data_IF_391371528012
#
_entry.id   IF_391371528012
#
_cell.length_a   1.000
_cell.length_b   1.000
_cell.length_c   1.000
_cell.angle_alpha   90.00
_cell.angle_beta   90.00
_cell.angle_gamma   90.00
#
_symmetry.space_group_name_H-M   'P 1'
#
loop_
_entity.id
_entity.type
_entity.pdbx_description
1 polymer ?
#
# COMPACT_ATOMS: atom_id res chain seq x y z
N UNK A 1 7.65 -2.72 -7.41
CA UNK A 1 7.28 -1.60 -7.80
C UNK A 1 7.74 -0.10 -6.87
N UNK A 2 8.40 -0.46 -5.28
CA UNK A 2 9.29 0.53 -5.06
C UNK A 2 10.76 0.62 -4.79
N UNK A 3 11.33 -1.03 -4.75
CA UNK A 3 12.91 -1.39 -3.73
C UNK A 3 13.85 -1.21 -5.23
N UNK A 4 13.58 -1.13 -6.14
CA UNK A 4 14.50 -1.18 -7.34
C UNK A 4 15.40 0.62 -7.52
N UNK A 5 17.11 0.10 -7.41
CA UNK A 5 17.53 1.37 -6.98
C UNK A 5 17.57 2.58 -7.19
N UNK A 6 16.88 3.23 -8.90
CA UNK A 6 16.31 4.00 -9.24
C UNK A 6 15.05 4.34 -8.57
N UNK A 7 14.08 3.80 -7.99
CA UNK A 7 12.65 3.51 -7.78
C UNK A 7 12.69 3.95 -5.96
N UNK A 8 14.03 3.23 -5.22
CA UNK A 8 14.42 3.47 -3.51
C UNK A 8 15.17 5.04 -3.46
N UNK A 9 15.72 5.22 -4.43
CA UNK A 9 16.17 6.85 -4.81
C UNK A 9 14.77 8.03 -4.82
N UNK A 10 14.04 7.43 -5.64
CA UNK A 10 12.96 8.71 -5.96
C UNK A 10 11.85 8.52 -4.27
N UNK A 11 11.80 7.53 -3.93
CA UNK A 11 10.76 7.40 -3.15
C UNK A 11 11.44 7.91 -1.77
N UNK A 12 12.85 8.01 -1.36
CA UNK A 12 13.39 8.84 -0.73
C UNK A 12 13.50 10.02 -0.82
N UNK A 13 13.74 10.40 -2.32
CA UNK A 13 13.25 11.69 -2.21
C UNK A 13 12.28 12.47 -1.81
N UNK A 14 11.11 11.85 -2.11
CA UNK A 14 9.80 11.94 -1.71
C UNK A 14 9.32 12.39 -0.35
N UNK A 15 9.91 11.67 0.13
CA UNK A 15 9.70 11.04 1.75
C UNK A 15 10.55 12.46 2.81
N UNK A 16 11.71 12.54 2.37
CA UNK A 16 12.56 13.41 2.47
C UNK A 16 13.25 14.54 2.23
N UNK A 17 12.28 15.18 1.01
CA UNK A 17 11.96 16.31 0.68
C UNK A 17 11.46 17.54 1.35
N UNK A 18 11.72 18.50 1.51
CA UNK A 18 10.76 19.85 2.35
C UNK A 18 9.76 20.51 1.28
N UNK A 19 10.86 20.30 0.02
CA UNK A 19 10.38 21.33 -1.51
C UNK A 19 9.44 20.59 -2.24
N UNK A 20 8.50 21.44 -2.37
CA UNK A 20 7.13 20.86 -3.63
C UNK A 20 7.60 20.52 -4.53
N UNK A 21 8.25 21.32 -5.18
CA UNK A 21 8.76 20.96 -6.44
C UNK A 21 10.21 19.49 -6.73
N UNK A 22 10.85 19.40 -5.55
CA UNK A 22 11.49 18.25 -5.47
C UNK A 22 10.93 16.89 -5.09
N UNK A 23 9.45 17.19 -4.59
CA UNK A 23 8.49 15.89 -4.37
C UNK A 23 7.70 16.17 -5.98
N UNK A 24 7.75 17.18 -6.41
CA UNK A 24 6.83 16.36 -7.76
C UNK A 24 7.76 15.89 -8.62
N UNK A 25 8.86 16.28 -8.93
CA UNK A 25 9.46 15.31 -9.91
C UNK A 25 9.58 14.00 -9.43
N UNK A 26 10.03 13.79 -8.35
CA UNK A 26 9.81 12.52 -7.42
C UNK A 26 8.90 11.61 -8.07
N UNK A 27 7.65 12.28 -7.54
CA UNK A 27 6.58 11.62 -7.84
C UNK A 27 6.23 11.34 -9.30
N UNK A 28 6.87 12.28 -10.31
CA UNK A 28 6.65 12.69 -11.84
C UNK A 28 7.16 10.87 -11.99
N UNK A 29 8.42 11.03 -11.43
CA UNK A 29 9.07 9.76 -12.00
C UNK A 29 8.48 8.35 -11.69
N UNK A 30 8.64 8.65 -10.74
CA UNK A 30 7.90 7.25 -9.82
C UNK A 30 6.31 6.90 -10.81
N UNK A 31 5.74 7.62 -11.12
CA UNK A 31 4.32 7.47 -11.58
C UNK A 31 5.05 6.84 -13.40
N UNK A 32 5.81 7.00 -14.03
CA UNK A 32 6.06 6.53 -15.16
C UNK A 32 6.68 5.18 -15.06
N UNK A 33 7.53 5.33 -13.95
CA UNK A 33 8.24 3.73 -13.82
C UNK A 33 7.12 2.62 -13.70
N UNK A 34 5.81 3.04 -12.59
CA UNK A 34 4.95 2.41 -12.04
C UNK A 34 3.68 2.58 -13.59
N UNK A 35 3.73 3.23 -14.14
CA UNK A 35 2.78 3.11 -15.73
C UNK A 35 3.47 1.85 -15.97
N UNK A 36 4.21 1.49 -16.88
CA UNK A 36 5.46 0.39 -17.39
C UNK A 36 4.70 -0.92 -16.91
N UNK A 37 5.52 -0.74 -15.68
CA UNK A 37 5.08 -1.63 -14.54
C UNK A 37 4.32 -2.40 -14.95
N UNK A 38 2.31 -2.07 -14.19
CA UNK A 38 1.61 -2.17 -14.47
C UNK A 38 0.79 -2.31 -15.87
N UNK A 39 1.42 -1.86 -16.73
CA UNK A 39 1.32 -1.85 -18.33
C UNK A 39 2.13 -3.80 -18.70
N UNK A 40 2.47 -3.47 -18.33
CA UNK A 40 3.23 -5.17 -18.35
C UNK A 40 2.73 -6.15 -17.38
N UNK A 41 2.28 -6.16 -16.52
CA UNK A 41 1.35 -6.58 -15.38
C UNK A 41 0.31 -6.86 -16.55
N UNK A 42 -0.75 -5.98 -16.89
CA UNK A 42 -2.10 -6.18 -17.62
C UNK A 42 -1.68 -6.09 -18.72
N UNK A 43 -0.59 -6.97 -19.17
CA UNK A 43 -0.40 -6.97 -20.70
C UNK A 43 -0.38 -8.69 -20.09
N UNK A 44 0.15 -9.36 -19.42
CA UNK A 44 0.59 -10.57 -18.99
C UNK A 44 -0.96 -11.18 -18.87
N UNK A 45 -1.14 -10.52 -17.69
CA UNK A 45 -2.32 -11.41 -17.56
C UNK A 45 -3.96 -10.88 -18.18
N UNK A 46 -3.65 -10.56 -19.17
CA UNK A 46 -4.67 -9.85 -20.01
C UNK A 46 -6.16 -9.41 -19.56
N UNK A 47 -7.26 -10.75 -19.76
CA UNK A 47 -8.62 -10.27 -19.52
C UNK A 47 -8.76 -10.45 -17.99
N UNK A 48 -7.80 -11.13 -17.46
CA UNK A 48 -8.39 -11.46 -15.98
C UNK A 48 -8.30 -10.19 -15.26
N UNK A 49 -8.79 -10.47 -14.08
CA UNK A 49 -9.14 -9.55 -12.81
C UNK A 49 -7.59 -9.62 -11.86
N UNK A 50 -7.39 -8.03 -12.38
CA UNK A 50 -5.79 -8.10 -11.32
C UNK A 50 -6.51 -7.06 -10.05
N UNK A 51 -6.13 -7.10 -9.10
CA UNK A 51 -6.13 -6.42 -8.03
C UNK A 51 -5.25 -5.72 -7.51
N UNK A 52 -5.24 -4.52 -7.58
CA UNK A 52 -3.61 -3.65 -7.22
C UNK A 52 -3.68 -3.05 -5.66
N UNK A 53 -3.10 -3.69 -4.57
CA UNK A 53 -2.86 -3.16 -3.54
C UNK A 53 -2.19 -1.92 -3.54
N UNK A 54 -2.80 -0.65 -2.96
CA UNK A 54 -1.66 0.33 -2.79
C UNK A 54 -0.78 0.23 -1.85
N UNK A 55 0.07 1.33 -1.91
CA UNK A 55 1.19 1.36 -0.88
C UNK A 55 0.85 1.09 0.30
N UNK A 56 1.42 -0.05 1.03
CA UNK A 56 1.10 -0.30 2.34
C UNK A 56 2.14 -0.31 3.30
N UNK A 57 3.95 -0.78 3.09
CA UNK A 57 4.93 -0.33 4.01
C UNK A 57 4.83 0.94 4.75
N UNK A 58 5.97 1.12 5.72
CA UNK A 58 6.15 2.16 6.31
C UNK A 58 6.90 2.66 5.55
N UNK A 59 6.77 4.46 5.72
CA UNK A 59 7.93 5.00 5.38
C UNK A 59 9.38 5.00 5.77
N UNK A 60 9.51 4.41 6.65
CA UNK A 60 10.83 3.87 7.01
C UNK A 60 12.02 2.86 6.70
N UNK A 61 10.61 2.10 5.84
CA UNK A 61 11.43 0.76 5.15
C UNK A 61 11.99 0.89 3.69
N UNK A 62 11.60 2.74 3.05
CA UNK A 62 12.66 3.14 2.39
C UNK A 62 13.79 3.85 2.63
N UNK A 63 13.92 4.41 4.16
CA UNK A 63 15.24 5.16 4.48
C UNK A 63 16.61 4.19 4.40
N UNK A 64 17.40 5.33 4.01
CA UNK A 64 18.71 4.66 3.93
C UNK A 64 19.33 4.50 5.18
N UNK A 65 20.04 3.09 5.13
CA UNK A 65 20.70 2.39 6.15
C UNK A 65 21.89 2.57 6.06
N UNK A 66 22.95 2.51 5.00
CA UNK A 66 24.12 2.98 4.88
C UNK A 66 24.15 4.38 4.74
N UNK A 67 25.96 4.81 5.50
CA UNK A 67 26.43 6.15 5.56
C UNK A 67 26.55 7.13 3.51
N UNK A 68 26.98 5.62 2.85
CA UNK A 68 26.93 6.09 1.69
C UNK A 68 25.67 6.34 0.89
N UNK A 69 24.65 5.72 1.05
CA UNK A 69 23.63 6.26 0.68
C UNK A 69 23.14 7.74 1.17
N UNK A 70 23.55 8.21 2.75
CA UNK A 70 22.99 9.46 3.54
C UNK A 70 23.41 10.50 2.89
N UNK A 71 24.47 10.10 2.12
CA UNK A 71 25.65 11.19 1.97
C UNK A 71 25.30 11.66 0.60
N UNK A 72 24.70 10.51 -0.21
CA UNK A 72 24.67 10.74 -2.04
C UNK A 72 22.95 11.74 -1.80
N UNK A 73 21.79 11.11 -0.59
CA UNK A 73 20.96 11.87 -0.77
C UNK A 73 21.25 13.33 0.06
N UNK A 74 21.50 13.63 0.85
CA UNK A 74 22.37 14.53 1.55
C UNK A 74 22.58 15.82 0.02
N UNK A 75 23.69 15.70 -1.10
CA UNK A 75 23.69 15.64 -1.84
C UNK A 75 22.73 16.16 -3.36
N UNK A 76 21.64 15.35 -3.18
CA UNK A 76 20.69 15.01 -4.00
C UNK A 76 19.67 15.89 -3.63
N UNK A 77 19.19 16.17 -2.33
CA UNK A 77 18.47 17.24 -1.88
C UNK A 77 18.68 18.40 -1.55
N UNK A 78 20.18 18.83 -1.71
CA UNK A 78 20.67 19.86 -1.02
C UNK A 78 20.61 20.41 0.53
N UNK A 79 20.59 18.95 0.96
CA UNK A 79 20.78 19.19 2.87
C UNK A 79 22.18 18.68 3.31
N UNK A 80 21.98 18.92 4.44
CA UNK A 80 23.36 18.29 5.44
C UNK A 80 22.72 17.13 6.24
N UNK A 81 23.72 16.35 5.39
CA UNK A 81 23.94 14.86 6.39
C UNK A 81 23.27 14.93 7.62
N UNK A 82 23.17 15.63 8.42
CA UNK A 82 22.45 15.85 10.04
C UNK A 82 21.09 16.21 9.94
N UNK A 83 21.02 16.87 8.60
CA UNK A 83 19.30 17.05 8.89
C UNK A 83 18.82 15.76 8.65
N UNK A 84 19.38 15.13 7.25
CA UNK A 84 18.80 13.95 6.56
C UNK A 84 18.87 12.66 7.94
N UNK A 85 19.85 12.65 8.58
CA UNK A 85 19.86 11.57 9.68
C UNK A 85 18.82 12.00 11.28
N UNK A 86 18.33 13.53 11.57
CA UNK A 86 17.38 14.05 12.13
C UNK A 86 15.66 13.51 11.40
N UNK A 87 15.66 13.49 9.79
CA UNK A 87 14.68 12.80 9.12
C UNK A 87 14.17 11.67 9.44
N UNK A 88 15.20 10.92 9.88
CA UNK A 88 15.39 9.33 9.64
C UNK A 88 14.86 8.84 10.97
N UNK A 89 15.44 9.74 11.93
CA UNK A 89 15.30 9.39 13.19
C UNK A 89 13.74 9.86 13.88
N UNK A 90 12.93 10.49 13.10
CA UNK A 90 11.64 11.13 13.30
C UNK A 90 10.90 10.32 13.00
N UNK A 91 10.86 9.61 11.48
CA UNK A 91 10.30 9.04 11.17
C UNK A 91 10.66 7.49 11.70
N UNK A 92 11.39 7.33 12.35
CA UNK A 92 11.47 5.94 12.94
C UNK A 92 10.15 5.75 14.08
N UNK A 93 9.58 4.04 14.11
CA UNK A 93 8.48 3.59 14.95
C UNK A 93 9.04 2.40 15.62
N UNK A 94 8.50 2.50 16.93
CA UNK A 94 8.85 1.91 17.56
C UNK A 94 8.07 0.16 17.18
N UNK A 95 6.65 0.30 17.04
CA UNK A 95 6.11 -0.89 16.18
C UNK A 95 5.62 -0.42 14.81
N UNK A 96 6.30 -0.59 13.44
CA UNK A 96 6.06 -0.14 12.72
C UNK A 96 5.13 -0.96 11.67
N UNK A 97 4.42 -2.28 12.11
CA UNK A 97 3.97 -3.06 12.40
C UNK A 97 2.01 -2.33 12.16
N UNK A 98 2.26 -1.14 13.12
CA UNK A 98 0.72 -0.77 14.01
C UNK A 98 1.37 0.82 13.26
N UNK A 99 1.95 1.32 12.65
CA UNK A 99 2.63 2.78 12.48
C UNK A 99 1.52 3.23 11.82
N UNK A 100 2.97 4.44 10.83
CA UNK A 100 2.15 5.29 9.96
C UNK A 100 2.21 4.70 8.70
N UNK A 101 1.02 4.00 8.19
CA UNK A 101 1.05 3.40 6.77
C UNK A 101 -0.19 3.04 6.55
N UNK A 102 -0.29 2.21 5.38
CA UNK A 102 -1.06 2.15 4.67
C UNK A 102 -2.24 3.27 4.26
N UNK A 103 -3.19 3.00 4.75
CA UNK A 103 -4.17 4.51 4.57
C UNK A 103 -3.98 5.43 4.88
N UNK A 104 -3.42 5.26 6.36
CA UNK A 104 -3.07 6.63 7.09
C UNK A 104 -2.17 7.26 6.55
N UNK A 105 -1.34 6.93 6.06
CA UNK A 105 -0.47 7.26 5.41
C UNK A 105 -1.15 8.15 4.04
N UNK A 106 -1.77 7.31 3.39
CA UNK A 106 -2.60 7.88 2.55
C UNK A 106 -3.32 9.61 3.09
N UNK A 107 -4.27 8.82 3.83
CA UNK A 107 -4.65 10.96 4.62
C UNK A 107 -3.42 11.71 4.68
N UNK A 108 -2.17 11.30 4.94
CA UNK A 108 -1.21 12.84 5.50
C UNK A 108 -0.58 12.98 4.43
N UNK A 109 -0.53 11.90 3.05
CA UNK A 109 0.41 12.03 2.00
C UNK A 109 -0.96 11.72 0.42
N UNK A 110 -1.69 12.36 0.46
CA UNK A 110 -2.69 11.48 -0.73
C UNK A 110 -1.83 11.75 -1.93
N UNK A 111 -0.91 12.55 -2.54
CA UNK A 111 0.00 12.36 -3.51
C UNK A 111 0.11 11.14 -3.97
N UNK A 112 0.60 10.22 -2.59
CA UNK A 112 0.74 8.84 -3.15
C UNK A 112 0.12 7.48 -4.08
N UNK A 113 -1.30 7.94 -3.19
CA UNK A 113 -2.39 7.19 -3.59
C UNK A 113 -3.25 7.57 -5.20
N UNK A 114 -2.93 8.74 -5.03
CA UNK A 114 -3.29 9.43 -6.47
C UNK A 114 -2.42 9.24 -7.72
N UNK A 115 -1.37 9.31 -7.15
CA UNK A 115 -0.09 9.02 -7.83
C UNK A 115 -0.33 7.62 -8.26
N UNK A 116 -0.73 6.36 -7.65
CA UNK A 116 -0.80 5.12 -8.24
C UNK A 116 -2.12 4.79 -8.62
N UNK A 117 -2.68 5.57 -8.89
CA UNK A 117 -4.74 5.49 -9.03
C UNK A 117 -4.06 6.22 -10.57
N UNK A 118 -3.60 7.66 -10.82
CA UNK A 118 -3.31 7.83 -12.20
C UNK A 118 -2.23 6.86 -13.05
N UNK A 119 -1.41 5.86 -12.07
CA UNK A 119 -0.42 5.08 -13.21
C UNK A 119 -1.05 3.72 -13.55
N UNK A 120 -2.27 3.48 -12.73
CA UNK A 120 -2.90 2.00 -12.92
C UNK A 120 -3.83 2.65 -14.19
N UNK A 121 -4.66 4.04 -14.05
CA UNK A 121 -5.46 4.09 -15.27
C UNK A 121 -4.95 4.36 -16.02
N UNK A 122 -3.70 4.94 -16.61
CA UNK A 122 -2.45 5.61 -17.51
C UNK A 122 -2.63 4.11 -18.36
N UNK A 123 -2.24 3.40 -17.44
CA UNK A 123 -1.69 1.81 -18.15
C UNK A 123 -2.57 1.01 -18.68
N UNK A 124 -4.04 0.70 -18.16
CA UNK A 124 -5.38 0.22 -18.71
C UNK A 124 -5.30 0.87 -19.92
N UNK A 125 -5.60 2.69 -19.84
CA UNK A 125 -5.70 2.97 -21.07
C UNK A 125 -4.79 2.66 -22.25
N UNK A 126 -3.55 2.88 -21.68
CA UNK A 126 -2.45 2.62 -22.72
C UNK A 126 -2.68 1.31 -23.77
N UNK A 127 -2.98 -0.18 -22.49
CA UNK A 127 -3.10 -1.19 -23.15
C UNK A 127 -4.02 -0.79 -24.02
N UNK A 128 -5.10 -0.35 -23.70
CA UNK A 128 -6.25 -0.61 -24.55
C UNK A 128 -6.61 -0.06 -26.22
N UNK A 129 -5.14 1.11 -25.80
CA UNK A 129 -5.36 1.48 -27.07
C UNK A 129 -3.82 1.46 -28.04
N UNK A 130 -3.15 0.57 -27.73
CA UNK A 130 -2.12 0.22 -28.14
C UNK A 130 -2.41 -1.08 -28.67
N UNK A 131 -2.70 -1.76 -27.98
CA UNK A 131 -2.49 -3.66 -27.71
C UNK A 131 -4.08 -3.81 -28.14
N UNK A 132 -5.67 -3.00 -28.47
CA UNK A 132 -6.80 -3.53 -28.05
C UNK A 132 -7.13 -4.67 -26.60
N UNK A 133 -6.54 -4.69 -25.57
CA UNK A 133 -7.12 -5.07 -24.22
C UNK A 133 -7.54 -4.28 -23.49
N UNK A 134 -8.04 -5.24 -22.92
CA UNK A 134 -8.96 -4.60 -22.07
C UNK A 134 -9.07 -4.84 -20.60
N UNK A 135 -7.90 -4.11 -20.13
CA UNK A 135 -7.52 -5.02 -18.51
C UNK A 135 -8.54 -4.94 -17.50
N UNK A 136 -9.41 -6.01 -16.84
CA UNK A 136 -10.02 -5.72 -15.73
C UNK A 136 -8.86 -5.68 -14.27
N UNK A 137 -8.29 -4.02 -13.99
CA UNK A 137 -7.89 -3.76 -12.77
C UNK A 137 -8.63 -2.98 -11.72
N UNK A 138 -8.30 -3.36 -10.63
CA UNK A 138 -9.16 -3.15 -9.36
C UNK A 138 -7.99 -2.75 -8.15
N UNK A 139 -8.87 -1.70 -7.48
CA UNK A 139 -7.68 -0.43 -6.53
C UNK A 139 -8.34 -1.28 -5.56
N UNK A 140 -7.17 -1.60 -4.70
CA UNK A 140 -7.76 -2.09 -2.95
C UNK A 140 -6.71 -0.95 -1.84
N UNK A 141 -7.68 -0.63 -1.18
CA UNK A 141 -6.93 0.45 0.29
C UNK A 141 -6.63 -0.39 0.87
N UNK A 142 -5.18 -0.34 1.32
CA UNK A 142 -4.80 -1.65 3.14
C UNK A 142 -5.32 -0.69 4.15
N UNK A 143 -5.03 -1.26 5.49
CA UNK A 143 -4.77 -1.36 6.76
C UNK A 143 -6.42 -0.23 7.37
N UNK A 144 -7.51 -0.54 6.52
CA UNK A 144 -8.71 0.42 6.72
C UNK A 144 -9.10 -0.17 8.02
N UNK A 145 -9.69 0.48 9.06
CA UNK A 145 -10.79 0.63 9.91
C UNK A 145 -11.78 1.25 10.39
N UNK A 146 -12.09 1.66 9.80
CA UNK A 146 -13.25 3.38 9.86
C UNK A 146 -13.67 3.62 8.21
N UNK A 147 -15.20 3.10 8.56
CA UNK A 147 -15.55 4.14 6.66
C UNK A 147 -15.22 5.14 6.71
N UNK A 148 -15.27 6.56 7.29
CA UNK A 148 -15.03 7.47 7.08
C UNK A 148 -13.46 7.62 6.29
N UNK A 149 -12.59 7.18 6.78
CA UNK A 149 -11.30 6.83 6.35
C UNK A 149 -11.13 5.69 4.63
N UNK A 150 -12.16 5.14 4.79
CA UNK A 150 -12.25 4.74 3.31
C UNK A 150 -12.89 5.35 2.63
N UNK A 151 -13.82 6.11 2.72
CA UNK A 151 -14.19 7.34 2.25
C UNK A 151 -13.77 7.92 1.31
N UNK A 152 -13.04 8.94 2.53
CA UNK A 152 -11.86 9.95 1.95
C UNK A 152 -10.77 9.80 1.46
N UNK A 153 -10.15 8.73 1.02
CA UNK A 153 -9.41 8.13 0.63
C UNK A 153 -9.78 7.52 -0.75
N UNK A 154 -10.92 7.13 -0.82
CA UNK A 154 -11.52 6.38 -2.33
C UNK A 154 -12.13 8.02 -2.94
N UNK A 155 -12.40 9.09 -2.07
CA UNK A 155 -13.09 9.84 -3.03
C UNK A 155 -11.65 10.40 -3.56
N UNK A 156 -9.83 10.32 -3.04
CA UNK A 156 -8.94 11.13 -3.73
C UNK A 156 -8.10 10.02 -4.68
N UNK A 157 -8.58 8.86 -5.01
CA UNK A 157 -8.64 7.88 -5.84
C UNK A 157 -9.49 8.31 -6.83
N UNK A 158 -10.53 8.08 -7.03
CA UNK A 158 -11.38 8.03 -7.67
C UNK A 158 -11.55 9.62 -8.26
N UNK A 159 -11.25 11.29 -7.60
CA UNK A 159 -10.99 12.11 -8.48
C UNK A 159 -9.73 11.98 -9.44
N UNK A 160 -8.88 11.47 -8.63
CA UNK A 160 -7.34 10.97 -9.54
C UNK A 160 -7.82 10.07 -10.90
N UNK A 161 -8.59 9.42 -11.01
CA UNK A 161 -9.28 8.52 -11.92
C UNK A 161 -9.59 9.26 -13.02
N UNK A 162 -10.22 10.28 -12.54
CA UNK A 162 -11.06 10.84 -13.49
C UNK A 162 -10.35 11.93 -14.44
N UNK A 163 -9.32 12.76 -13.56
CA UNK A 163 -8.51 13.12 -13.93
C UNK A 163 -7.69 12.69 -15.34
N UNK A 164 -7.46 11.31 -15.48
CA UNK A 164 -6.98 10.87 -16.71
C UNK A 164 -8.07 10.66 -17.56
N UNK A 165 -8.84 10.29 -16.77
CA UNK A 165 -10.31 9.89 -17.91
C UNK A 165 -10.64 11.20 -18.84
N UNK A 166 -10.40 12.21 -17.71
CA UNK A 166 -10.79 13.37 -18.80
C UNK A 166 -10.25 13.96 -20.03
N UNK A 167 -9.02 13.57 -19.49
CA UNK A 167 -7.60 14.57 -20.34
C UNK A 167 -7.30 13.25 -21.77
N UNK A 168 -7.48 12.03 -21.48
CA UNK A 168 -7.28 10.90 -22.12
C UNK A 168 -9.02 10.77 -23.67
N UNK A 169 -10.00 11.21 -23.11
CA UNK A 169 -11.41 10.69 -24.28
C UNK A 169 -11.97 9.57 -23.63
N UNK A 170 -11.03 8.55 -22.78
CA UNK A 170 -11.42 7.35 -22.44
C UNK A 170 -12.65 7.10 -21.65
N UNK A 171 -13.27 6.02 -21.36
CA UNK A 171 -14.34 5.60 -20.78
C UNK A 171 -13.60 4.37 -20.18
N UNK A 172 -13.33 4.41 -18.72
CA UNK A 172 -12.87 3.29 -17.97
C UNK A 172 -13.60 3.32 -16.37
N UNK A 173 -13.92 2.00 -16.16
CA UNK A 173 -14.67 1.83 -14.86
C UNK A 173 -13.60 1.14 -13.89
N UNK A 174 -13.24 1.08 -12.74
CA UNK A 174 -12.67 0.75 -11.48
C UNK A 174 -13.55 0.48 -10.73
N UNK A 175 -13.34 -0.73 -10.36
CA UNK A 175 -13.58 -1.21 -8.62
C UNK A 175 -12.65 -0.63 -7.53
N UNK A 176 -12.99 -0.21 -6.57
CA UNK A 176 -12.13 0.08 -5.21
C UNK A 176 -13.08 -0.29 -4.19
N UNK A 177 -11.84 -1.30 -3.73
CA UNK A 177 -12.44 -2.01 -2.22
C UNK A 177 -11.58 -1.85 -1.33
N UNK A 178 -11.54 -2.66 -0.62
CA UNK A 178 -10.52 -2.56 0.93
C UNK A 178 -10.37 -3.97 1.04
N UNK A 179 -8.82 -3.91 1.78
CA UNK A 179 -8.52 -5.21 2.56
C UNK A 179 -9.21 -5.30 4.39
N UNK A 180 -9.90 -5.86 4.45
CA UNK A 180 -10.17 -6.42 5.67
C UNK A 180 -8.72 -7.04 6.63
N UNK A 181 -8.05 -6.47 7.53
CA UNK A 181 -7.25 -6.84 7.61
C UNK A 181 -7.14 -6.14 9.39
N UNK A 182 -7.81 -5.40 9.63
CA UNK A 182 -7.68 -4.65 11.32
C UNK A 182 -8.85 -5.04 12.08
N UNK A 183 -9.13 -5.71 13.01
CA UNK A 183 -10.14 -6.60 13.71
C UNK A 183 -11.57 -5.03 13.97
N UNK A 184 -10.83 -3.77 13.72
CA UNK A 184 -12.21 -2.95 13.78
C UNK A 184 -13.38 -2.89 12.56
N UNK A 185 -12.05 -2.86 11.37
CA UNK A 185 -12.99 -3.05 10.50
C UNK A 185 -13.83 -4.56 9.84
N UNK A 186 -13.36 -5.66 10.60
CA UNK A 186 -13.94 -7.12 10.99
C UNK A 186 -15.30 -6.34 11.43
N UNK A 187 -15.23 -5.93 12.40
CA UNK A 187 -16.78 -5.66 13.93
C UNK A 187 -17.41 -4.74 12.96
N UNK A 188 -17.43 -3.79 12.19
CA UNK A 188 -17.71 -2.82 11.20
C UNK A 188 -17.72 -2.92 9.71
N UNK A 189 -17.83 -4.69 9.51
CA UNK A 189 -17.65 -4.68 7.83
C UNK A 189 -18.87 -3.94 7.74
N UNK A 190 -20.06 -3.96 8.10
CA UNK A 190 -21.87 -4.09 7.50
C UNK A 190 -21.21 -2.21 6.85
N UNK A 191 -20.66 -1.41 7.86
CA UNK A 191 -20.37 0.33 7.58
C UNK A 191 -19.27 0.21 6.66
N UNK A 192 -18.52 -0.43 6.67
CA UNK A 192 -17.28 -0.75 5.26
C UNK A 192 -17.98 -1.35 4.06
N UNK A 193 -18.78 -1.80 4.35
CA UNK A 193 -19.50 -2.83 2.93
C UNK A 193 -20.47 -1.34 2.10
N UNK A 194 -20.43 -0.32 2.97
CA UNK A 194 -21.60 0.44 2.07
C UNK A 194 -20.43 1.36 1.16
N UNK A 195 -19.13 1.38 1.42
CA UNK A 195 -17.77 2.55 0.67
C UNK A 195 -17.29 1.68 0.14
N UNK A 196 -16.93 0.18 0.12
CA UNK A 196 -16.08 -0.76 -0.58
C UNK A 196 -16.93 -1.75 -1.59
N UNK A 197 -16.68 -1.54 -2.71
CA UNK A 197 -17.52 -2.52 -4.19
C UNK A 197 -16.13 -3.69 -3.91
N UNK A 198 -15.75 -4.36 -2.89
CA UNK A 198 -15.34 -5.31 -2.93
C UNK A 198 -14.24 -5.87 -1.30
N UNK A 199 -14.08 -6.47 -1.06
CA UNK A 199 -13.50 -6.74 0.14
C UNK A 199 -12.07 -8.02 0.07
N UNK A 200 -10.97 -7.86 0.80
CA UNK A 200 -10.16 -8.76 0.28
C UNK A 200 -9.76 -9.12 1.60
N UNK A 201 -9.22 -10.35 2.51
CA UNK A 201 -9.02 -10.50 3.68
C UNK A 201 -7.59 -10.65 4.03
N UNK A 202 -6.87 -9.97 4.36
CA UNK A 202 -5.68 -10.00 4.67
C UNK A 202 -5.03 -10.41 6.55
N UNK A 203 -5.47 -12.04 6.02
CA UNK A 203 -5.21 -12.76 7.41
C UNK A 203 -3.86 -12.93 7.64
N UNK A 204 -3.17 -12.15 7.34
CA UNK A 204 -1.58 -12.36 8.04
C UNK A 204 -1.76 -11.59 8.85
N UNK A 205 -2.28 -9.87 8.72
CA UNK A 205 -2.02 -9.10 9.50
C UNK A 205 -3.67 -9.04 10.82
N UNK A 206 -4.69 -9.33 10.02
CA UNK A 206 -5.55 -9.70 11.00
C UNK A 206 -5.16 -10.65 11.82
N UNK A 207 -4.28 -11.69 11.88
CA UNK A 207 -4.27 -12.71 12.98
C UNK A 207 -3.01 -12.25 13.38
N UNK A 208 -2.48 -11.48 13.40
CA UNK A 208 -1.07 -10.46 14.02
C UNK A 208 -2.04 -9.97 15.18
N UNK A 209 -3.29 -8.70 14.68
CA UNK A 209 -3.84 -8.21 15.52
C UNK A 209 -4.71 -8.60 16.21
N UNK A 210 -5.11 -9.91 16.01
CA UNK A 210 -5.78 -10.59 16.60
C UNK A 210 -5.64 -11.17 17.75
N UNK A 211 -4.44 -11.77 17.91
CA UNK A 211 -3.75 -12.45 18.58
C UNK A 211 -2.40 -12.26 19.45
N UNK A 212 -2.31 -10.70 19.08
CA UNK A 212 -1.81 -9.89 19.70
C UNK A 212 -0.03 -10.14 19.31
N UNK A 213 0.13 -11.40 18.53
CA UNK A 213 1.51 -11.26 17.61
C UNK A 213 2.21 -10.79 16.70
N UNK A 214 3.85 -10.39 16.65
CA UNK A 214 4.31 -10.11 15.66
C UNK A 214 4.61 -11.71 15.30
N UNK A 215 4.55 -11.40 13.81
CA UNK A 215 5.25 -12.41 12.97
C UNK A 215 6.52 -12.85 12.90
N UNK A 216 7.45 -11.48 12.84
CA UNK A 216 9.01 -11.95 13.12
C UNK A 216 8.98 -12.03 14.11
N UNK A 217 8.43 -11.96 15.53
CA UNK A 217 9.01 -12.02 16.69
C UNK A 217 8.29 -13.33 17.21
N UNK A 218 7.03 -14.03 16.46
CA UNK A 218 6.31 -15.25 17.11
C UNK A 218 7.20 -16.42 16.96
N UNK A 219 8.40 -16.53 16.46
CA UNK A 219 9.03 -17.92 15.62
C UNK A 219 9.68 -18.07 17.13
N UNK A 220 10.00 -17.20 17.96
CA UNK A 220 10.48 -17.27 19.37
C UNK A 220 9.78 -18.15 20.56
N UNK A 221 8.51 -18.54 20.69
CA UNK A 221 7.58 -18.80 21.50
C UNK A 221 6.57 -20.10 20.87
N UNK A 222 6.45 -19.52 19.53
CA UNK A 222 5.32 -20.16 18.74
C UNK A 222 5.82 -22.18 19.07
N UNK A 223 7.11 -22.46 18.87
CA UNK A 223 7.27 -24.06 18.88
C UNK A 223 6.79 -24.57 20.70
N UNK A 224 7.24 -23.83 21.31
CA UNK A 224 7.27 -24.42 22.59
C UNK A 224 5.10 -24.55 22.92
N UNK A 225 4.51 -23.15 22.29
CA UNK A 225 2.72 -23.84 22.23
C UNK A 225 2.43 -24.80 21.67
N UNK A 226 3.30 -24.85 20.63
CA UNK A 226 2.51 -26.48 19.54
C UNK A 226 2.82 -27.29 20.83
N UNK A 227 4.35 -28.04 21.15
CA UNK A 227 4.67 -28.55 22.04
C UNK A 227 4.28 -29.01 23.43
N UNK A 228 3.28 -27.98 23.73
CA UNK A 228 2.78 -27.76 24.99
C UNK A 228 1.19 -27.93 24.47
N UNK A 229 0.68 -28.30 23.02
CA UNK A 229 -0.65 -28.26 22.56
C UNK A 229 -1.68 -27.06 23.41
N UNK A 230 -1.00 -26.15 23.56
CA UNK A 230 -1.47 -24.88 23.81
C UNK A 230 -2.29 -24.09 22.65
N UNK A 231 -1.90 -24.38 21.48
CA UNK A 231 -1.97 -24.31 19.77
C UNK A 231 -1.97 -25.52 19.40
N UNK A 232 -3.19 -25.88 18.45
CA UNK A 232 -3.75 -26.91 17.49
C UNK A 232 -2.46 -27.18 16.53
N UNK A 233 -2.10 -25.73 16.10
CA UNK A 233 -1.79 -25.34 14.48
C UNK A 233 -0.80 -23.80 14.84
N UNK A 234 -0.10 -23.66 13.86
CA UNK A 234 0.66 -22.18 13.89
C UNK A 234 0.03 -21.33 13.32
N UNK A 235 -0.29 -20.33 13.92
CA UNK A 235 -2.06 -19.01 13.32
C UNK A 235 -1.28 -18.55 12.02
N UNK A 236 -0.41 -18.36 11.32
CA UNK A 236 0.06 -17.58 10.32
C UNK A 236 0.40 -19.67 9.31
N UNK A 237 -0.62 -20.14 9.70
CA UNK A 237 -0.03 -21.14 8.62
C UNK A 237 -1.30 -21.75 8.17
N UNK A 238 -2.13 -22.09 9.30
CA UNK A 238 -3.52 -22.46 9.17
C UNK A 238 -4.58 -21.32 9.78
N UNK A 239 -5.95 -21.46 9.17
CA UNK A 239 -6.40 -19.91 9.56
C UNK A 239 -6.96 -20.78 10.63
N UNK A 240 -6.90 -19.62 12.10
CA UNK A 240 -7.89 -19.91 13.20
C UNK A 240 -9.35 -19.53 13.19
N UNK A 241 -10.03 -20.55 12.49
CA UNK A 241 -11.40 -20.54 12.46
C UNK A 241 -12.46 -19.69 13.47
N UNK A 242 -12.31 -20.29 14.42
CA UNK A 242 -13.08 -19.53 15.76
C UNK A 242 -12.75 -18.28 16.19
N UNK A 243 -11.17 -17.47 15.92
CA UNK A 243 -11.11 -16.53 16.15
C UNK A 243 -11.07 -15.80 15.19
N UNK A 244 -9.69 -15.68 14.56
CA UNK A 244 -9.59 -15.12 13.04
C UNK A 244 -10.66 -15.36 11.84
N UNK A 245 -11.35 -16.22 11.80
CA UNK A 245 -12.42 -16.46 10.92
C UNK A 245 -13.63 -16.41 11.34
N UNK A 246 -14.03 -15.89 12.35
CA UNK A 246 -15.34 -15.71 12.60
C UNK A 246 -15.50 -14.28 11.89
N UNK A 247 -14.66 -13.10 11.60
CA UNK A 247 -14.59 -12.24 10.69
C UNK A 247 -15.29 -12.35 9.47
N UNK A 248 -15.23 -13.83 8.96
CA UNK A 248 -15.89 -14.10 7.60
C UNK A 248 -17.56 -13.67 7.70
N UNK A 249 -18.27 -13.09 7.06
CA UNK A 249 -19.61 -13.37 6.92
C UNK A 249 -19.98 -14.86 6.68
N UNK A 250 -21.29 -15.35 7.45
CA UNK A 250 -21.17 -16.70 7.01
C UNK A 250 -22.49 -16.67 6.20
#
# INVERSE_FOLDING_TARGET
MFFGETRILNMRKLILSSEENSRAKALATLKAIQKEDFKAIFNLVRDKPVTVRLLDPPLHEFLPHSVKEIEILATELNLSVTEIKQRIESLSEVNPMLGHRGCRLAVTFPEIYRLQAQAITESVIALKQEEGITANAEIMIPLVAEVAKLADVKKQVKAAIAEVITKSGNDWHCQIGTMIEIPRACVTADEIATEADFASFGTNDLTQMTYGFSRDDAAKFIGEYLDKKLLSYGPFQTLDVRGVGSCYPN
#
